data_IF_160481456878
#
_entry.id   IF_160481456878
#
_cell.length_a   1.000
_cell.length_b   1.000
_cell.length_c   1.000
_cell.angle_alpha   90.00
_cell.angle_beta   90.00
_cell.angle_gamma   90.00
#
_symmetry.space_group_name_H-M   'P 1'
#
loop_
_entity.id
_entity.type
_entity.pdbx_description
1 polymer ?
#
# COMPACT_ATOMS: atom_id res chain seq x y z
N UNK A 1 -10.11 -32.25 -3.18
CA UNK A 1 -9.68 -30.69 -3.62
C UNK A 1 -10.34 -29.93 -3.10
N UNK A 2 -10.15 -28.56 -3.06
CA UNK A 2 -11.15 -27.55 -2.74
C UNK A 2 -11.17 -26.10 -3.76
N UNK A 3 -12.43 -25.98 -4.38
CA UNK A 3 -12.70 -25.37 -5.12
C UNK A 3 -13.08 -23.75 -4.51
N UNK A 4 -12.43 -22.60 -4.65
CA UNK A 4 -12.78 -21.49 -3.93
C UNK A 4 -12.81 -20.21 -4.98
N UNK A 5 -14.18 -19.66 -4.59
CA UNK A 5 -14.55 -18.73 -5.84
C UNK A 5 -15.38 -17.54 -5.02
N UNK A 6 -15.03 -16.51 -5.53
CA UNK A 6 -15.77 -15.20 -5.07
C UNK A 6 -17.17 -15.37 -5.02
N UNK A 7 -18.76 -15.15 -4.76
CA UNK A 7 -19.75 -15.01 -4.58
C UNK A 7 -19.85 -13.70 -6.03
N UNK A 8 -21.39 -14.37 -7.20
CA UNK A 8 -21.80 -13.15 -7.76
C UNK A 8 -22.51 -11.87 -7.44
N UNK A 9 -22.28 -10.90 -8.37
CA UNK A 9 -22.67 -9.82 -7.31
C UNK A 9 -24.01 -9.22 -7.83
N UNK A 10 -24.81 -10.31 -7.73
CA UNK A 10 -26.30 -10.79 -7.92
C UNK A 10 -26.95 -11.29 -7.15
N UNK A 11 -27.91 -11.65 -6.74
CA UNK A 11 -28.50 -12.74 -6.05
C UNK A 11 -28.90 -12.67 -4.39
N UNK A 12 -30.18 -13.24 -3.47
CA UNK A 12 -30.45 -13.10 -2.19
C UNK A 12 -29.11 -13.92 -1.64
N UNK A 13 -27.95 -14.75 -2.06
CA UNK A 13 -26.82 -15.15 -1.98
C UNK A 13 -25.75 -14.06 -1.38
N UNK A 14 -25.73 -12.87 -1.32
CA UNK A 14 -24.89 -11.76 -0.88
C UNK A 14 -25.37 -11.84 0.88
N UNK A 15 -26.37 -12.50 1.28
CA UNK A 15 -26.60 -12.15 2.34
C UNK A 15 -26.18 -13.19 3.20
N UNK A 16 -25.68 -14.11 2.65
CA UNK A 16 -25.41 -15.42 3.88
C UNK A 16 -23.94 -15.62 3.91
N UNK A 17 -24.21 -16.08 5.39
CA UNK A 17 -22.66 -16.37 5.70
C UNK A 17 -21.49 -17.18 5.31
N UNK A 18 -22.08 -18.24 4.66
CA UNK A 18 -21.14 -19.60 4.18
C UNK A 18 -21.90 -20.23 3.75
N UNK A 19 -21.51 -20.70 2.98
CA UNK A 19 -22.62 -22.00 2.07
C UNK A 19 -21.57 -22.79 1.89
N UNK A 20 -21.74 -24.15 2.19
CA UNK A 20 -21.18 -25.80 1.45
C UNK A 20 -22.34 -26.54 0.83
N UNK A 21 -21.42 -26.37 -0.23
CA UNK A 21 -21.90 -28.07 -1.25
C UNK A 21 -21.08 -28.93 -1.57
N UNK A 22 -21.49 -30.12 -0.73
CA UNK A 22 -20.81 -31.49 -1.19
C UNK A 22 -21.38 -32.13 -1.55
N UNK A 23 -22.92 -32.18 -1.72
CA UNK A 23 -23.94 -32.70 -3.44
C UNK A 23 -24.30 -31.74 -3.81
N UNK A 24 -25.39 -32.48 -4.68
CA UNK A 24 -25.96 -31.56 -5.77
C UNK A 24 -27.55 -31.34 -5.17
N UNK A 25 -28.15 -31.99 -3.54
CA UNK A 25 -28.35 -31.42 -2.87
C UNK A 25 -28.41 -30.68 -1.84
N UNK A 26 -27.17 -30.14 -2.00
CA UNK A 26 -27.08 -29.33 -0.74
C UNK A 26 -27.29 -28.16 -1.16
N UNK A 27 -27.60 -27.68 -2.38
CA UNK A 27 -27.69 -26.17 -3.73
C UNK A 27 -29.27 -25.86 -3.18
N UNK A 28 -30.26 -26.79 -2.86
CA UNK A 28 -31.33 -26.85 -2.44
C UNK A 28 -31.35 -26.13 -0.82
N UNK A 29 -30.68 -25.99 -0.40
CA UNK A 29 -30.60 -25.87 1.53
C UNK A 29 -30.52 -23.64 1.15
N UNK A 30 -29.78 -23.37 0.22
CA UNK A 30 -29.64 -22.21 0.05
C UNK A 30 -30.48 -21.48 -1.05
N UNK A 31 -31.50 -21.64 -1.12
CA UNK A 31 -32.38 -21.16 -2.58
C UNK A 31 -31.89 -20.78 -3.67
N UNK A 32 -30.97 -21.15 -4.26
CA UNK A 32 -29.77 -21.33 -5.53
C UNK A 32 -30.57 -20.67 -6.90
N UNK A 33 -30.56 -19.69 -7.00
CA UNK A 33 -31.25 -19.47 -8.46
C UNK A 33 -30.83 -21.01 -9.74
N UNK A 34 -31.18 -20.90 -10.97
CA UNK A 34 -30.90 -21.66 -11.87
C UNK A 34 -29.55 -21.87 -12.72
N UNK A 35 -28.71 -20.35 -12.75
CA UNK A 35 -27.76 -19.85 -13.12
C UNK A 35 -26.42 -20.17 -11.92
N UNK A 36 -27.04 -20.04 -10.84
CA UNK A 36 -25.66 -20.61 -10.21
C UNK A 36 -25.97 -21.94 -9.72
N UNK A 37 -26.92 -22.96 -10.01
CA UNK A 37 -27.03 -24.19 -9.85
C UNK A 37 -26.09 -24.82 -11.02
N UNK A 38 -25.97 -24.52 -12.08
CA UNK A 38 -25.61 -24.52 -13.73
C UNK A 38 -24.02 -24.38 -13.79
N UNK A 39 -23.64 -23.15 -12.79
CA UNK A 39 -22.45 -22.94 -12.10
C UNK A 39 -21.61 -23.61 -11.48
N UNK A 40 -22.34 -24.80 -10.63
CA UNK A 40 -21.78 -24.72 -9.14
C UNK A 40 -21.59 -26.59 -9.54
N UNK A 41 -22.61 -27.05 -10.38
CA UNK A 41 -23.01 -28.55 -10.47
C UNK A 41 -21.25 -28.94 -11.08
N UNK A 42 -20.85 -29.09 -12.14
CA UNK A 42 -19.77 -29.39 -12.91
C UNK A 42 -18.58 -29.83 -11.99
N UNK A 43 -18.23 -28.83 -10.65
CA UNK A 43 -17.59 -29.24 -9.53
C UNK A 43 -17.51 -29.97 -8.53
N UNK A 44 -18.77 -30.15 -8.06
CA UNK A 44 -19.81 -31.05 -6.80
C UNK A 44 -19.73 -32.08 -7.72
N UNK A 45 -19.95 -32.22 -9.11
CA UNK A 45 -19.85 -33.92 -9.73
C UNK A 45 -18.43 -34.66 -9.93
N UNK A 46 -17.39 -33.34 -9.45
CA UNK A 46 -15.99 -33.68 -9.36
C UNK A 46 -15.65 -33.68 -7.88
N UNK A 47 -16.50 -33.98 -7.65
CA UNK A 47 -16.40 -34.46 -6.02
C UNK A 47 -15.49 -33.23 -4.88
N UNK A 48 -15.78 -32.05 -5.42
CA UNK A 48 -15.07 -30.61 -5.42
C UNK A 48 -16.24 -30.20 -4.35
N UNK A 49 -15.79 -29.84 -2.72
CA UNK A 49 -16.55 -29.26 -1.68
C UNK A 49 -16.39 -27.70 -1.82
N UNK A 50 -17.34 -26.85 -2.38
CA UNK A 50 -17.29 -25.16 -2.35
C UNK A 50 -18.08 -24.39 -1.03
N UNK A 51 -17.17 -23.17 -1.18
CA UNK A 51 -17.16 -22.29 -0.12
C UNK A 51 -17.73 -21.00 -0.65
N UNK A 52 -18.45 -20.19 0.03
CA UNK A 52 -18.80 -18.49 -0.62
C UNK A 52 -19.76 -18.12 0.52
N UNK A 53 -19.35 -16.60 1.04
CA UNK A 53 -20.02 -15.70 2.04
C UNK A 53 -18.72 -14.90 2.14
N UNK A 54 -19.20 -13.46 3.44
CA UNK A 54 -18.16 -12.80 3.27
C UNK A 54 -17.51 -12.96 4.81
N UNK A 55 -16.09 -13.74 4.77
CA UNK A 55 -15.33 -14.20 5.48
C UNK A 55 -14.57 -14.36 6.99
N UNK A 56 -15.31 -14.14 8.26
CA UNK A 56 -14.60 -13.90 9.32
C UNK A 56 -13.68 -15.47 9.64
N UNK A 57 -13.78 -16.53 8.77
CA UNK A 57 -12.93 -17.56 8.38
C UNK A 57 -11.93 -17.67 8.07
N UNK A 58 -12.01 -16.57 7.02
CA UNK A 58 -10.66 -16.40 6.70
C UNK A 58 -9.54 -15.45 7.01
N UNK A 59 -10.39 -14.70 8.59
CA UNK A 59 -9.35 -13.68 9.20
C UNK A 59 -9.15 -14.69 9.72
N UNK A 60 -9.44 -16.02 10.47
CA UNK A 60 -9.52 -17.07 11.57
C UNK A 60 -8.28 -17.76 10.80
N UNK A 61 -8.08 -18.26 9.52
CA UNK A 61 -7.72 -18.86 8.73
C UNK A 61 -5.95 -18.24 8.50
N UNK A 62 -5.95 -16.66 8.11
CA UNK A 62 -4.47 -16.41 8.00
C UNK A 62 -4.12 -16.25 9.31
N UNK A 63 -4.82 -15.66 10.65
CA UNK A 63 -4.65 -15.30 11.86
C UNK A 63 -3.84 -17.29 12.80
N UNK A 64 -4.27 -17.79 12.21
CA UNK A 64 -3.70 -19.29 12.17
C UNK A 64 -2.63 -19.07 11.67
N UNK A 65 -2.03 -19.14 10.79
CA UNK A 65 -1.01 -19.14 10.20
C UNK A 65 0.00 -17.96 10.88
N UNK A 66 -0.31 -17.06 10.91
CA UNK A 66 0.55 -16.02 11.61
C UNK A 66 0.84 -16.46 12.90
N UNK A 67 -0.14 -16.99 13.65
CA UNK A 67 -0.17 -17.86 15.39
C UNK A 67 0.64 -19.00 15.33
N UNK A 68 0.46 -19.77 14.29
CA UNK A 68 1.42 -20.99 13.90
C UNK A 68 3.10 -20.87 13.86
N UNK A 69 3.36 -19.59 12.65
CA UNK A 69 4.35 -19.28 12.49
C UNK A 69 5.55 -19.08 14.05
N UNK A 70 4.44 -17.99 14.37
CA UNK A 70 5.07 -17.72 15.61
C UNK A 70 5.42 -18.66 17.08
N UNK A 71 4.26 -19.88 16.91
CA UNK A 71 4.74 -21.04 17.76
C UNK A 71 5.73 -22.09 17.37
N UNK A 72 6.32 -22.05 15.98
CA UNK A 72 6.90 -22.95 15.55
C UNK A 72 8.51 -22.47 15.40
N UNK A 73 8.92 -20.91 15.42
CA UNK A 73 9.84 -20.45 15.71
C UNK A 73 10.34 -19.89 16.97
N UNK A 74 9.36 -19.80 17.66
CA UNK A 74 9.50 -19.48 19.04
C UNK A 74 9.83 -17.86 19.03
N UNK A 75 9.09 -16.95 18.28
CA UNK A 75 9.06 -15.75 17.76
C UNK A 75 8.90 -14.72 18.81
N UNK A 76 10.05 -14.30 19.54
CA UNK A 76 9.64 -13.15 20.50
C UNK A 76 9.19 -11.45 20.50
N UNK A 77 8.83 -11.13 18.87
CA UNK A 77 8.60 -9.92 18.86
C UNK A 77 7.99 -9.99 16.35
N UNK A 78 6.98 -9.49 16.82
CA UNK A 78 6.51 -8.80 15.41
C UNK A 78 6.25 -8.01 15.58
N UNK A 79 6.86 -6.91 14.41
CA UNK A 79 6.97 -5.88 13.81
C UNK A 79 5.48 -5.61 12.60
N UNK A 80 4.73 -4.90 13.15
CA UNK A 80 3.83 -4.60 11.55
C UNK A 80 4.53 -3.77 10.62
N UNK A 81 4.78 -3.80 9.57
CA UNK A 81 5.23 -2.95 8.63
C UNK A 81 4.57 -2.44 7.47
N UNK A 82 3.13 -2.36 7.55
CA UNK A 82 2.33 -2.44 6.05
C UNK A 82 1.48 -1.59 6.42
N UNK A 83 0.78 -0.85 5.41
CA UNK A 83 0.36 0.53 5.31
C UNK A 83 -0.95 0.90 4.21
N UNK A 84 -1.81 1.68 4.43
CA UNK A 84 -3.05 1.53 3.83
C UNK A 84 -4.38 0.91 4.77
N UNK A 85 -3.79 0.09 6.45
CA UNK A 85 -4.94 -0.63 6.69
C UNK A 85 -5.34 0.10 7.76
N UNK A 86 -7.01 -0.44 8.34
CA UNK A 86 -7.81 0.04 9.03
C UNK A 86 -7.03 -0.12 10.59
N UNK A 87 -7.25 0.72 11.18
CA UNK A 87 -6.94 0.87 12.64
C UNK A 87 -7.58 -0.34 13.51
N UNK A 88 -8.63 -0.92 12.84
CA UNK A 88 -9.07 -2.24 13.46
C UNK A 88 -8.50 -3.32 12.86
N UNK A 89 -7.89 -3.33 11.53
CA UNK A 89 -7.24 -4.75 11.40
C UNK A 89 -6.02 -4.71 11.85
N UNK A 90 -5.21 -3.71 12.15
CA UNK A 90 -4.00 -3.04 12.81
C UNK A 90 -4.01 -3.94 14.12
N UNK A 91 -5.19 -3.97 14.93
CA UNK A 91 -5.07 -4.23 16.21
C UNK A 91 -5.72 -6.04 16.31
N UNK A 92 -6.67 -6.05 15.20
CA UNK A 92 -7.03 -7.46 15.19
C UNK A 92 -5.56 -8.35 15.07
N UNK A 93 -4.71 -7.79 14.33
CA UNK A 93 -3.12 -8.74 13.83
C UNK A 93 -2.54 -8.50 15.37
N UNK A 94 -2.40 -7.29 16.03
CA UNK A 94 -1.58 -7.14 17.23
C UNK A 94 -2.38 -8.41 17.94
N UNK A 95 -4.02 -8.83 18.44
CA UNK A 95 -4.37 -9.43 19.08
C UNK A 95 -3.99 -10.94 18.83
N UNK A 96 -3.66 -11.03 17.69
CA UNK A 96 -3.30 -13.12 17.28
C UNK A 96 -1.87 -12.63 17.83
N UNK A 97 -1.26 -12.00 17.40
CA UNK A 97 0.11 -11.83 17.85
C UNK A 97 0.58 -12.32 19.22
N UNK A 98 -0.13 -11.12 20.19
CA UNK A 98 0.25 -11.12 21.39
C UNK A 98 -0.30 -12.74 21.88
N UNK A 99 -1.31 -13.69 21.20
CA UNK A 99 -2.08 -14.36 22.37
C UNK A 99 -1.44 -15.90 21.51
N UNK A 100 -0.89 -15.74 20.55
CA UNK A 100 0.67 -16.53 19.93
C UNK A 100 1.77 -16.28 21.26
N UNK A 101 1.81 -15.53 21.56
CA UNK A 101 3.25 -15.50 22.99
C UNK A 101 4.05 -14.11 22.80
N UNK A 102 4.03 -13.68 21.33
CA UNK A 102 5.21 -12.78 21.01
C UNK A 102 4.71 -10.95 20.84
N UNK A 103 5.51 -10.20 21.43
CA UNK A 103 5.14 -8.53 21.20
C UNK A 103 4.99 -8.30 20.13
N UNK A 104 4.24 -7.18 19.52
CA UNK A 104 3.68 -6.26 18.84
C UNK A 104 4.36 -5.53 18.99
N UNK A 105 4.39 -4.41 17.84
CA UNK A 105 5.08 -3.31 17.57
C UNK A 105 5.03 -2.52 16.30
N UNK A 106 4.77 -1.30 16.59
CA UNK A 106 4.87 -0.40 15.49
C UNK A 106 6.05 0.15 15.74
N UNK A 107 6.33 0.83 14.72
CA UNK A 107 7.72 1.21 14.65
C UNK A 107 7.46 3.07 14.42
N UNK A 108 7.86 4.28 14.90
CA UNK A 108 7.89 5.20 14.52
C UNK A 108 9.07 5.72 13.51
N UNK A 109 8.43 6.47 13.01
CA UNK A 109 9.46 7.15 12.38
C UNK A 109 10.55 7.92 12.72
N UNK A 110 10.40 8.29 13.69
CA UNK A 110 12.27 8.50 14.72
C UNK A 110 13.28 7.23 14.20
N UNK A 111 12.79 6.02 13.86
CA UNK A 111 13.76 4.93 14.18
C UNK A 111 13.39 4.45 12.88
N UNK A 112 12.54 5.34 11.92
CA UNK A 112 13.18 4.16 10.73
C UNK A 112 13.41 5.35 9.53
N UNK A 113 13.67 6.90 10.05
CA UNK A 113 13.92 7.60 9.12
C UNK A 113 15.32 8.18 9.00
N UNK A 114 15.86 8.12 7.68
CA UNK A 114 17.18 8.60 7.29
C UNK A 114 17.50 10.17 7.31
N UNK A 115 18.02 10.49 7.77
CA UNK A 115 18.56 12.16 8.15
C UNK A 115 19.33 12.01 6.37
N UNK A 116 18.91 13.20 6.01
CA UNK A 116 19.43 13.78 4.59
C UNK A 116 20.75 14.89 4.96
N UNK A 117 21.12 15.14 4.32
CA UNK A 117 22.36 16.34 4.20
C UNK A 117 21.80 17.57 3.37
N UNK A 118 21.29 17.04 2.78
CA UNK A 118 20.65 18.19 1.93
C UNK A 118 18.68 18.28 2.39
N UNK A 119 17.86 19.46 2.00
CA UNK A 119 16.74 19.64 2.28
C UNK A 119 15.98 18.48 1.94
N UNK A 120 14.94 18.13 2.70
CA UNK A 120 13.85 17.08 1.95
C UNK A 120 12.71 17.72 2.20
N UNK A 121 11.85 18.16 1.09
CA UNK A 121 10.41 18.47 0.80
C UNK A 121 9.61 16.74 0.62
N UNK A 122 9.15 16.43 2.04
CA UNK A 122 8.25 15.11 1.86
C UNK A 122 6.62 15.77 1.51
N UNK A 123 6.16 14.58 0.75
CA UNK A 123 4.71 15.15 0.34
C UNK A 123 4.27 13.00 0.68
N UNK A 124 4.10 13.14 1.84
CA UNK A 124 2.66 12.08 2.13
C UNK A 124 1.25 11.73 1.97
N UNK A 125 0.17 11.01 2.68
CA UNK A 125 -0.89 10.93 2.24
C UNK A 125 -1.45 10.46 4.02
N UNK A 126 -2.99 10.74 4.51
CA UNK A 126 -3.60 9.54 4.83
C UNK A 126 -4.22 8.32 4.41
N UNK A 127 -3.82 8.51 2.51
CA UNK A 127 -4.67 7.30 2.41
C UNK A 127 -3.62 6.71 1.17
N UNK A 128 -4.16 5.81 0.72
CA UNK A 128 -3.63 5.62 -1.06
C UNK A 128 -5.10 6.45 -1.95
N UNK A 129 -4.60 7.08 -3.36
CA UNK A 129 -4.80 7.41 -3.98
C UNK A 129 -5.36 9.09 -3.76
N UNK A 130 -4.93 9.53 -3.16
CA UNK A 130 -5.06 10.74 -2.06
C UNK A 130 -4.20 12.22 -3.29
N UNK A 131 -3.66 11.08 -4.32
CA UNK A 131 -3.26 12.20 -5.38
C UNK A 131 -1.69 12.88 -5.57
N UNK A 132 -0.57 12.45 -4.10
CA UNK A 132 0.40 12.81 -3.94
C UNK A 132 1.12 13.48 -5.11
N UNK A 133 1.38 12.22 -6.17
CA UNK A 133 2.48 12.64 -7.06
C UNK A 133 2.03 14.16 -7.86
N UNK A 134 0.87 14.06 -8.49
CA UNK A 134 0.45 15.67 -8.56
C UNK A 134 0.52 16.63 -7.87
N UNK A 135 0.82 16.73 -6.40
CA UNK A 135 1.33 17.54 -5.30
C UNK A 135 2.92 17.79 -5.31
N UNK A 136 3.39 15.81 -5.23
CA UNK A 136 4.84 16.30 -5.79
C UNK A 136 5.78 16.88 -6.87
N UNK A 137 4.96 16.58 -8.19
CA UNK A 137 4.76 17.51 -9.13
C UNK A 137 4.82 19.38 -9.44
N UNK A 138 3.84 19.08 -8.85
CA UNK A 138 3.84 20.44 -8.25
C UNK A 138 5.07 21.41 -7.75
N UNK A 139 5.50 20.97 -6.48
CA UNK A 139 6.55 20.97 -5.95
C UNK A 139 7.33 21.18 -6.41
N UNK A 140 8.00 20.17 -7.20
CA UNK A 140 8.86 20.49 -8.68
C UNK A 140 8.68 21.72 -8.86
N UNK A 141 8.08 21.83 -9.76
CA UNK A 141 8.03 22.76 -10.64
C UNK A 141 8.25 24.00 -10.37
N UNK A 142 7.53 24.28 -8.59
CA UNK A 142 7.75 25.37 -7.54
C UNK A 142 9.23 26.04 -7.82
N UNK A 143 9.95 24.81 -7.03
CA UNK A 143 11.44 24.57 -6.52
C UNK A 143 12.40 24.72 -8.07
N UNK A 144 12.12 24.29 -9.15
CA UNK A 144 12.81 24.44 -10.45
C UNK A 144 12.67 26.13 -10.84
N UNK A 145 11.26 26.80 -10.62
CA UNK A 145 11.23 27.82 -10.95
C UNK A 145 11.69 28.74 -10.02
N UNK A 146 11.82 28.65 -9.20
CA UNK A 146 12.97 29.16 -7.76
C UNK A 146 14.92 29.21 -8.62
N UNK A 147 15.05 28.12 -9.10
CA UNK A 147 16.42 28.24 -9.52
C UNK A 147 17.02 27.04 -9.02
N UNK A 148 16.49 26.00 -8.10
CA UNK A 148 17.26 24.92 -7.49
C UNK A 148 17.22 23.92 -8.35
N UNK A 149 18.40 23.21 -8.31
CA UNK A 149 18.76 21.49 -8.36
C UNK A 149 17.31 20.42 -7.76
N UNK A 150 16.85 19.85 -8.44
CA UNK A 150 15.61 19.37 -7.97
C UNK A 150 15.65 17.77 -8.30
N UNK A 151 15.86 17.14 -7.25
CA UNK A 151 15.50 15.66 -7.73
C UNK A 151 14.28 14.79 -6.50
N UNK A 152 13.65 14.34 -7.42
CA UNK A 152 12.84 13.17 -6.57
C UNK A 152 13.17 11.49 -6.48
N UNK A 153 12.79 11.12 -5.41
CA UNK A 153 12.97 9.91 -4.76
C UNK A 153 11.31 9.51 -4.44
N UNK A 154 10.95 7.98 -5.35
CA UNK A 154 10.21 7.49 -5.15
C UNK A 154 10.35 6.38 -4.64
N UNK A 155 9.61 5.51 -3.88
CA UNK A 155 8.90 4.52 -3.25
C UNK A 155 9.18 3.41 -4.74
N UNK A 156 10.32 2.23 -4.70
CA UNK A 156 10.10 1.28 -5.66
C UNK A 156 8.14 0.20 -5.68
N UNK A 157 8.43 -0.09 -7.05
CA UNK A 157 6.53 -1.04 -6.73
C UNK A 157 7.57 -2.13 -6.47
N UNK A 158 8.21 -3.54 -5.40
CA UNK A 158 9.09 -4.13 -5.56
C UNK A 158 8.70 -4.99 -6.42
N UNK A 159 8.54 -5.52 -7.80
CA UNK A 159 7.92 -6.69 -8.04
C UNK A 159 9.31 -7.19 -9.04
N UNK A 160 10.47 -6.97 -8.81
CA UNK A 160 11.34 -7.20 -9.56
C UNK A 160 12.33 -7.51 -8.77
N UNK A 161 13.80 -7.64 -8.96
CA UNK A 161 15.11 -8.31 -8.43
C UNK A 161 15.51 -7.34 -7.40
N UNK A 162 15.26 -7.26 -6.64
CA UNK A 162 15.39 -6.10 -5.17
C UNK A 162 16.75 -5.89 -5.03
N UNK A 163 17.73 -7.21 -5.55
CA UNK A 163 19.16 -7.00 -5.00
C UNK A 163 19.64 -5.86 -6.39
N UNK A 164 19.32 -6.11 -7.75
CA UNK A 164 19.55 -5.28 -8.87
C UNK A 164 18.68 -3.43 -8.41
N UNK A 165 17.40 -4.15 -8.07
CA UNK A 165 17.02 -2.33 -7.73
C UNK A 165 17.29 -1.68 -6.72
N UNK A 166 18.79 -1.73 -6.01
CA UNK A 166 19.45 -1.13 -5.22
C UNK A 166 19.08 0.30 -5.32
N UNK A 167 19.59 0.97 -6.42
CA UNK A 167 19.51 2.08 -6.37
C UNK A 167 19.28 2.79 -8.34
N UNK A 168 17.72 3.35 -8.67
CA UNK A 168 17.80 3.77 -9.77
C UNK A 168 17.82 4.90 -9.67
N UNK A 169 18.47 5.54 -11.09
CA UNK A 169 18.71 7.11 -11.01
C UNK A 169 17.98 6.90 -12.96
N UNK A 170 16.67 7.59 -12.73
CA UNK A 170 16.21 8.26 -14.21
C UNK A 170 16.00 9.60 -14.77
N UNK A 171 16.78 9.69 -15.43
CA UNK A 171 16.95 11.04 -16.03
C UNK A 171 16.25 11.15 -17.36
N UNK A 172 16.19 10.07 -18.35
CA UNK A 172 15.64 10.23 -19.30
C UNK A 172 15.21 8.57 -20.08
N UNK A 173 14.34 8.62 -20.55
CA UNK A 173 13.38 7.25 -21.10
C UNK A 173 14.22 6.17 -21.30
N UNK A 174 15.85 6.25 -21.77
CA UNK A 174 16.02 5.20 -21.94
C UNK A 174 17.20 4.49 -20.54
N UNK A 175 17.10 5.00 -19.55
CA UNK A 175 17.07 4.70 -18.11
C UNK A 175 15.99 3.66 -17.78
N UNK A 176 14.77 4.28 -18.48
CA UNK A 176 13.65 2.84 -18.34
C UNK A 176 13.80 1.70 -18.77
N UNK A 177 14.56 1.93 -19.40
CA UNK A 177 14.52 0.37 -20.35
C UNK A 177 15.89 -0.71 -19.65
N UNK A 178 17.17 0.60 -19.37
CA UNK A 178 18.02 0.21 -18.81
C UNK A 178 17.98 -0.43 -17.35
N UNK A 179 16.72 -0.14 -17.07
CA UNK A 179 16.42 -0.88 -15.33
C UNK A 179 15.40 -2.16 -15.63
N UNK A 180 15.07 -2.09 -16.89
CA UNK A 180 14.17 -3.31 -17.12
C UNK A 180 12.69 -2.84 -16.55
N UNK A 181 12.16 -1.14 -16.12
CA UNK A 181 11.07 -0.94 -16.08
C UNK A 181 9.74 -1.66 -16.13
N UNK A 182 8.90 -2.00 -15.18
CA UNK A 182 7.32 -2.45 -15.71
C UNK A 182 6.68 -1.73 -16.45
N UNK A 183 5.65 -1.74 -16.92
CA UNK A 183 4.70 -0.97 -17.06
C UNK A 183 4.08 0.30 -15.98
N UNK A 184 3.68 -0.39 -15.13
CA UNK A 184 3.37 0.48 -13.52
C UNK A 184 4.30 1.14 -13.28
N UNK A 185 5.43 0.68 -13.33
CA UNK A 185 7.01 1.65 -12.83
C UNK A 185 7.10 2.86 -14.22
N UNK A 186 7.03 2.68 -15.21
CA UNK A 186 6.97 3.57 -16.37
C UNK A 186 5.93 5.03 -15.61
N UNK A 187 4.42 4.33 -15.73
CA UNK A 187 3.54 4.74 -15.67
C UNK A 187 3.77 6.00 -14.27
N UNK A 188 4.60 5.93 -13.30
CA UNK A 188 5.13 6.38 -12.08
C UNK A 188 6.76 7.83 -12.32
N UNK A 189 7.22 7.24 -12.95
CA UNK A 189 8.18 7.84 -13.50
C UNK A 189 8.29 8.29 -14.88
N UNK A 190 7.81 8.21 -15.55
CA UNK A 190 8.24 9.04 -17.10
C UNK A 190 7.55 10.56 -16.66
N UNK A 191 6.22 10.66 -15.86
CA UNK A 191 6.17 12.11 -15.70
C UNK A 191 6.90 12.96 -15.42
N UNK A 192 7.92 12.33 -14.41
CA UNK A 192 9.16 13.20 -13.97
C UNK A 192 10.24 13.33 -15.27
N UNK A 193 10.43 12.23 -15.82
CA UNK A 193 11.29 12.75 -16.87
C UNK A 193 11.03 13.72 -18.03
N UNK A 194 9.37 13.58 -18.52
CA UNK A 194 8.82 14.41 -19.01
C UNK A 194 8.97 16.13 -18.74
N UNK A 195 9.09 16.12 -17.65
CA UNK A 195 9.05 17.63 -17.06
C UNK A 195 10.49 18.05 -16.62
N UNK A 196 11.71 16.83 -16.79
CA UNK A 196 13.16 16.97 -16.67
C UNK A 196 13.76 17.18 -15.27
N UNK A 197 12.75 16.04 -14.88
CA UNK A 197 13.24 16.07 -13.27
C UNK A 197 13.74 14.51 -13.36
N UNK A 198 15.27 14.43 -12.42
CA UNK A 198 15.88 13.69 -12.00
C UNK A 198 14.78 12.85 -11.14
N UNK A 199 14.68 11.26 -11.35
CA UNK A 199 14.11 10.97 -10.09
C UNK A 199 14.85 9.40 -9.90
N UNK A 200 15.07 8.87 -8.40
CA UNK A 200 15.31 8.25 -7.73
C UNK A 200 14.30 7.35 -7.44
N UNK A 201 14.75 5.54 -7.54
CA UNK A 201 14.01 4.88 -6.53
C UNK A 201 14.50 3.71 -6.65
N UNK A 202 14.16 2.86 -5.75
CA UNK A 202 14.85 1.15 -5.19
C UNK A 202 15.13 1.02 -3.75
N UNK A 203 15.66 0.04 -3.36
CA UNK A 203 15.20 -0.39 -1.96
C UNK A 203 15.82 -0.23 -1.06
N UNK A 204 17.26 0.44 -1.63
CA UNK A 204 17.94 1.13 -0.59
C UNK A 204 18.24 2.37 -0.29
N UNK A 205 17.35 3.34 0.80
CA UNK A 205 16.91 4.52 0.68
C UNK A 205 18.19 5.16 1.49
N UNK A 206 19.12 4.56 2.03
CA UNK A 206 20.45 5.33 2.15
C UNK A 206 21.02 5.43 1.44
N UNK A 207 21.32 4.29 0.36
CA UNK A 207 22.21 4.64 -0.92
C UNK A 207 21.54 5.79 -1.77
N UNK A 208 20.30 5.50 -1.96
CA UNK A 208 19.50 6.52 -2.67
C UNK A 208 19.77 7.97 -2.35
N UNK A 209 19.60 7.88 -1.39
CA UNK A 209 19.31 9.79 -0.55
C UNK A 209 21.13 10.19 -0.81
N UNK A 210 21.77 9.14 -0.89
CA UNK A 210 23.26 9.60 -0.75
C UNK A 210 23.87 10.18 -2.10
N UNK A 211 23.11 8.86 -3.12
CA UNK A 211 23.66 9.48 -4.58
C UNK A 211 22.58 10.86 -4.89
N UNK A 212 21.70 10.66 -4.49
CA UNK A 212 20.74 12.30 -4.64
C UNK A 212 21.58 13.83 -4.48
N UNK A 213 21.98 13.27 -3.16
CA UNK A 213 22.40 14.39 -2.26
C UNK A 213 23.66 15.00 -2.99
N UNK A 214 24.35 14.33 -4.29
CA UNK A 214 25.68 14.73 -5.05
C UNK A 214 24.99 15.71 -6.16
N UNK A 215 23.85 15.68 -6.53
CA UNK A 215 23.55 16.48 -8.03
C UNK A 215 22.51 17.26 -7.56
N UNK A 216 21.42 16.82 -6.16
CA UNK A 216 20.46 18.00 -5.80
C UNK A 216 21.04 19.17 -4.80
N UNK A 217 19.93 20.32 -4.97
CA UNK A 217 19.80 21.42 -4.16
C UNK A 217 19.21 21.45 -2.69
N UNK A 218 17.96 20.56 -3.06
CA UNK A 218 16.39 19.87 -2.45
C UNK A 218 15.90 18.73 -3.36
N UNK A 219 15.52 18.26 -2.12
CA UNK A 219 15.34 16.71 -2.66
C UNK A 219 13.52 16.48 -2.22
N UNK A 220 13.10 16.48 -2.65
CA UNK A 220 11.93 15.79 -3.06
C UNK A 220 11.13 14.16 -2.95
N UNK A 221 10.81 14.13 -1.72
CA UNK A 221 10.38 12.33 -1.25
C UNK A 221 8.94 12.82 -1.92
N UNK A 222 8.61 11.70 -2.86
CA UNK A 222 7.25 11.55 -3.65
C UNK A 222 6.46 10.15 -2.77
N UNK A 223 6.18 9.65 -1.39
CA UNK A 223 5.92 9.04 -1.06
C UNK A 223 5.05 7.98 -1.05
N UNK A 224 5.10 6.33 -1.47
CA UNK A 224 4.34 5.75 -2.14
C UNK A 224 2.92 5.29 -2.30
N UNK A 225 2.40 4.66 -1.08
CA UNK A 225 1.01 5.21 -0.57
C UNK A 225 0.91 5.63 1.09
N UNK A 226 0.71 5.35 1.66
CA UNK A 226 0.57 6.66 2.94
C UNK A 226 1.65 5.80 4.21
N UNK A 227 2.35 5.42 4.19
CA UNK A 227 4.13 5.54 4.77
C UNK A 227 4.03 6.91 5.15
N UNK A 228 4.82 6.24 6.35
CA UNK A 228 5.43 7.85 7.02
C UNK A 228 6.62 7.91 6.10
N UNK A 229 7.01 8.78 6.29
CA UNK A 229 8.18 9.45 5.24
C UNK A 229 9.61 8.87 5.57
N UNK A 230 10.56 8.12 4.37
CA UNK A 230 11.33 7.30 5.23
C UNK A 230 12.72 8.18 5.36
N UNK A 231 12.40 9.48 5.00
CA UNK A 231 13.32 10.48 5.43
C UNK A 231 12.96 11.67 6.58
N UNK A 232 13.60 12.15 7.02
CA UNK A 232 13.44 13.21 7.89
C UNK A 232 13.61 14.32 7.38
N UNK A 233 11.93 14.64 6.46
CA UNK A 233 11.13 16.15 6.18
C UNK A 233 11.74 17.27 6.65
N UNK A 234 12.84 17.85 6.37
CA UNK A 234 12.77 20.08 6.82
C UNK A 234 11.09 20.15 6.24
N UNK A 235 10.23 20.05 5.29
CA UNK A 235 8.96 20.00 5.27
C UNK A 235 8.03 18.87 4.76
N UNK A 236 6.76 18.70 5.46
CA UNK A 236 5.57 17.55 5.62
C UNK A 236 4.45 17.86 4.94
N UNK A 237 4.22 17.65 3.24
CA UNK A 237 3.18 17.50 2.80
C UNK A 237 2.38 16.76 3.48
N UNK A 238 1.22 17.14 4.31
CA UNK A 238 0.13 15.58 4.02
C UNK A 238 -1.15 16.05 3.20
N UNK A 239 -0.72 14.98 2.24
CA UNK A 239 -1.99 15.18 1.09
C UNK A 239 -3.70 14.68 1.71
N UNK A 240 -4.70 15.01 2.24
CA UNK A 240 -5.70 14.60 2.52
C UNK A 240 -6.98 14.78 0.99
N UNK A 241 -7.95 13.74 1.63
CA UNK A 241 -8.93 13.53 0.52
C UNK A 241 -10.08 13.35 0.67
N UNK A 242 -11.01 15.31 0.04
CA UNK A 242 -12.33 15.01 0.83
C UNK A 242 -13.58 14.37 0.49
N UNK A 243 -13.22 13.15 -0.50
CA UNK A 243 -14.19 12.42 -0.83
C UNK A 243 -14.15 11.07 -0.01
N UNK A 244 -13.42 11.45 1.19
CA UNK A 244 -13.22 9.98 2.05
C UNK A 244 -12.79 10.81 3.45
N UNK A 245 -14.09 11.71 4.20
CA UNK A 245 -13.56 12.14 5.48
C UNK A 245 -13.98 11.09 6.22
N UNK A 246 -12.84 11.47 7.40
CA UNK A 246 -12.33 10.42 8.73
C UNK A 246 -10.90 9.72 8.29
N UNK A 247 -11.31 9.39 6.52
CA UNK A 247 -9.97 8.23 6.93
C UNK A 247 -8.44 8.44 7.33
N UNK A 248 -8.49 9.68 7.27
CA UNK A 248 -7.30 10.87 8.29
C UNK A 248 -7.04 9.98 9.88
N UNK A 249 -7.88 9.69 10.37
CA UNK A 249 -8.13 9.23 11.47
C UNK A 249 -8.18 7.35 12.19
N UNK A 250 -8.59 7.00 10.50
CA UNK A 250 -9.14 5.54 10.75
C UNK A 250 -7.97 4.59 10.20
N UNK A 251 -6.94 4.66 9.06
CA UNK A 251 -6.34 4.09 8.67
C UNK A 251 -4.69 4.60 9.39
N UNK A 252 -3.97 3.23 9.34
CA UNK A 252 -2.58 3.43 9.57
C UNK A 252 -1.46 3.67 8.23
N UNK A 253 -0.47 4.09 8.47
CA UNK A 253 -0.33 4.94 9.36
C UNK A 253 -0.59 6.76 9.14
N UNK A 254 -1.89 6.51 8.31
CA UNK A 254 -2.34 7.91 7.83
C UNK A 254 -2.81 8.79 8.61
N UNK A 255 -3.78 7.70 9.81
CA UNK A 255 -3.25 9.23 11.03
C UNK A 255 -2.01 9.80 12.11
N UNK A 256 -1.05 9.05 11.71
CA UNK A 256 0.22 9.69 12.35
C UNK A 256 0.90 10.33 10.96
N UNK A 257 0.71 10.36 10.16
CA UNK A 257 0.98 11.20 8.70
C UNK A 257 0.14 12.18 9.17
N UNK A 258 -1.08 12.28 9.46
CA UNK A 258 -2.05 13.47 9.65
C UNK A 258 -1.38 14.15 10.79
N UNK A 259 -1.07 13.44 12.28
CA UNK A 259 -0.40 14.38 13.11
C UNK A 259 1.15 14.82 13.29
N UNK A 260 2.07 14.10 11.95
CA UNK A 260 3.02 14.44 11.57
C UNK A 260 3.27 15.26 11.16
N UNK A 261 2.24 15.80 10.18
CA UNK A 261 2.29 17.15 9.04
C UNK A 261 2.38 18.85 9.35
N UNK A 262 3.47 19.31 8.94
CA UNK A 262 3.76 20.87 8.92
C UNK A 262 2.40 21.00 8.12
N UNK A 263 2.06 20.62 6.89
CA UNK A 263 0.70 21.69 6.06
C UNK A 263 -0.12 20.64 5.53
N UNK A 264 -1.31 20.74 5.64
CA UNK A 264 -2.35 19.76 4.80
C UNK A 264 -2.33 19.74 3.26
N UNK A 265 -2.70 19.63 2.44
CA UNK A 265 -3.40 19.41 1.24
C UNK A 265 -4.38 19.01 0.68
N UNK A 266 -5.52 19.87 0.60
CA UNK A 266 -6.66 19.27 0.86
C UNK A 266 -6.85 18.95 -0.79
N UNK A 267 -6.80 17.73 -1.86
CA UNK A 267 -6.69 17.69 -2.86
C UNK A 267 -8.51 17.38 -3.72
N UNK A 268 -8.62 17.48 -5.15
CA UNK A 268 -9.65 17.02 -5.35
C UNK A 268 -11.03 17.89 -4.86
N UNK A 269 -10.56 18.66 -4.38
CA UNK A 269 -11.92 19.62 -4.22
C UNK A 269 -12.61 20.05 -4.94
N UNK A 270 -12.16 20.07 -6.34
CA UNK A 270 -13.12 20.36 -7.81
C UNK A 270 -14.29 19.11 -7.72
N UNK A 271 -13.94 18.00 -7.30
CA UNK A 271 -14.87 17.15 -7.07
C UNK A 271 -15.44 17.12 -5.57
N UNK A 272 -14.86 17.38 -4.56
CA UNK A 272 -15.86 17.57 -3.47
C UNK A 272 -16.96 18.20 -3.62
N UNK A 273 -18.53 17.44 -2.64
CA UNK A 273 -19.70 18.48 -2.70
C UNK A 273 -20.03 18.83 -1.41
N UNK A 274 -20.33 20.76 -1.39
CA UNK A 274 -20.34 20.89 -0.12
C UNK A 274 -20.90 20.75 1.04
#
# INVERSE_FOLDING_TARGET
MVAIREPMPYGDLVKQNVMRFEKYEDLDKYDCTIEEREEYEPYIEQGLVIYSGVDYEKIIREAEKEADVIKKYDVDEVVFAYSDVSHQDVMHKGSIVLAAGANYRLISGKFTQIKAKKPVVAVCAVRTGCGKSQVSRATYRYLKNKGFKVVAIREPMPYGDLVKQNVMRFEKYEDLDKYDCTIEEREEYEPYIEQGLVIYSGVDYEKIIREAEKEADVIIFDGGNNEISFYVPDLLFIVVDPLRPGHEILYHPGEVNARYADAYVINKMNNAKA
#
